data_IF_093769515749
#
_entry.id   IF_093769515749
#
_cell.length_a   1.000
_cell.length_b   1.000
_cell.length_c   1.000
_cell.angle_alpha   90.00
_cell.angle_beta   90.00
_cell.angle_gamma   90.00
#
_symmetry.space_group_name_H-M   'P 1'
#
loop_
_entity.id
_entity.type
_entity.pdbx_description
1 polymer ?
#
# COMPACT_ATOMS: atom_id res chain seq x y z
N UNK A 1 31.88 1.63 -13.58
CA UNK A 1 30.96 1.83 -13.38
C UNK A 1 30.41 0.58 -12.33
N UNK A 2 29.79 1.43 -11.02
CA UNK A 2 28.74 0.01 -10.17
C UNK A 2 27.72 -0.38 -11.00
N UNK A 3 27.31 -1.27 -11.17
CA UNK A 3 25.89 -1.33 -11.42
C UNK A 3 25.19 -0.88 -10.09
N UNK A 4 23.60 -0.33 -10.08
CA UNK A 4 22.76 0.16 -9.36
C UNK A 4 22.18 -1.36 -8.29
N UNK A 5 22.10 -1.07 -7.09
CA UNK A 5 22.13 -2.26 -6.08
C UNK A 5 20.61 -2.78 -6.27
N UNK A 6 20.02 -4.04 -6.99
CA UNK A 6 18.65 -4.49 -7.12
C UNK A 6 17.86 -4.44 -5.96
N UNK A 7 16.84 -3.56 -6.64
CA UNK A 7 16.15 -3.04 -5.17
C UNK A 7 14.83 -4.49 -5.45
N UNK A 8 14.53 -4.99 -4.80
CA UNK A 8 13.00 -5.86 -4.98
C UNK A 8 12.02 -5.33 -4.68
N UNK A 9 11.13 -5.19 -5.98
CA UNK A 9 9.87 -4.83 -5.74
C UNK A 9 8.70 -5.57 -4.29
N UNK A 10 8.27 -4.80 -3.52
CA UNK A 10 7.38 -5.42 -2.19
C UNK A 10 7.06 -6.36 -2.56
N UNK A 11 7.23 -7.56 -1.74
CA UNK A 11 6.22 -8.68 -1.95
C UNK A 11 4.38 -8.61 -2.27
N UNK A 12 3.48 -9.63 -2.18
CA UNK A 12 2.37 -9.18 -2.59
C UNK A 12 1.61 -9.26 -0.94
N UNK A 13 2.57 -9.67 -0.04
CA UNK A 13 2.52 -10.15 1.65
C UNK A 13 2.63 -8.84 1.87
N UNK A 14 3.94 -8.03 1.40
CA UNK A 14 3.99 -7.03 2.07
C UNK A 14 3.02 -6.02 1.89
N UNK A 15 2.51 -5.38 0.83
CA UNK A 15 1.46 -4.81 0.30
C UNK A 15 -0.34 -5.46 0.97
N UNK A 16 0.00 -6.56 1.20
CA UNK A 16 -1.52 -7.04 1.77
C UNK A 16 -1.42 -6.11 2.99
N UNK A 17 -0.13 -6.45 4.07
CA UNK A 17 -0.04 -6.15 5.44
C UNK A 17 -0.23 -4.31 5.35
N UNK A 18 -0.11 -3.57 3.97
CA UNK A 18 -0.42 -2.70 4.49
C UNK A 18 -2.08 -2.48 4.45
N UNK A 19 -2.64 -3.09 3.21
CA UNK A 19 -4.02 -2.89 3.50
C UNK A 19 -4.58 -3.24 4.57
N UNK A 20 -3.98 -4.46 5.47
CA UNK A 20 -5.08 -4.73 7.13
C UNK A 20 -4.41 -4.07 7.69
N UNK A 21 -3.40 -3.11 7.93
CA UNK A 21 -2.84 -2.33 9.23
C UNK A 21 -4.17 -1.31 8.36
N UNK A 22 -4.32 -0.94 7.50
CA UNK A 22 -5.40 0.59 7.05
C UNK A 22 -6.89 -0.17 7.55
N UNK A 23 -7.10 -1.10 7.29
CA UNK A 23 -8.50 -1.68 7.80
C UNK A 23 -8.39 -1.41 9.13
N UNK A 24 -7.58 -1.58 10.18
CA UNK A 24 -7.74 -1.84 11.26
C UNK A 24 -6.99 -0.44 12.08
N UNK A 25 -6.72 0.71 11.36
CA UNK A 25 -6.77 2.17 11.77
C UNK A 25 -8.51 1.75 11.79
N UNK A 26 -8.91 1.84 10.44
CA UNK A 26 -10.31 2.46 10.21
C UNK A 26 -11.20 1.64 11.38
N UNK A 27 -11.04 0.07 11.83
CA UNK A 27 -11.80 0.12 12.75
C UNK A 27 -11.49 0.48 13.98
N UNK A 28 -10.33 0.31 14.22
CA UNK A 28 -9.81 0.59 15.82
C UNK A 28 -9.86 2.13 16.30
N UNK A 29 -9.40 2.73 15.18
CA UNK A 29 -9.72 4.47 14.97
C UNK A 29 -8.93 4.59 16.26
N UNK A 30 -7.11 4.03 16.92
CA UNK A 30 -6.38 4.11 17.61
C UNK A 30 -4.94 4.54 16.96
N UNK A 31 -4.06 5.17 17.91
CA UNK A 31 -2.73 5.86 18.00
C UNK A 31 -1.78 4.37 16.84
N UNK A 32 -2.24 3.46 17.36
CA UNK A 32 -1.06 2.54 17.48
C UNK A 32 -1.28 1.66 16.13
N UNK A 33 -2.83 1.83 15.83
CA UNK A 33 -3.57 1.20 14.85
C UNK A 33 -2.79 2.13 13.47
N UNK A 34 -3.30 3.16 13.52
CA UNK A 34 -3.04 4.04 12.36
C UNK A 34 -1.43 4.34 12.53
N UNK A 35 -0.86 4.76 13.71
CA UNK A 35 0.81 4.20 13.12
C UNK A 35 1.55 3.89 12.41
N UNK A 36 0.68 1.85 12.82
CA UNK A 36 1.17 0.78 11.63
C UNK A 36 1.43 1.39 10.19
N UNK A 37 -0.12 1.76 10.17
CA UNK A 37 -0.13 2.33 8.48
C UNK A 37 1.45 3.27 7.99
N UNK A 38 2.01 4.06 8.64
CA UNK A 38 2.27 4.76 8.34
C UNK A 38 4.29 4.47 8.72
N UNK A 39 4.31 2.97 9.45
CA UNK A 39 5.59 2.53 9.72
C UNK A 39 5.95 1.34 8.38
N UNK A 40 4.60 1.03 7.87
CA UNK A 40 4.76 0.28 6.66
C UNK A 40 4.92 0.91 5.74
N UNK A 41 4.57 1.95 5.26
CA UNK A 41 4.07 2.24 4.04
C UNK A 41 4.91 3.25 3.84
N UNK A 42 5.67 4.01 4.68
CA UNK A 42 6.79 5.51 4.71
C UNK A 42 8.35 4.99 3.57
N UNK A 43 8.63 3.50 4.24
CA UNK A 43 9.49 2.97 3.63
C UNK A 43 9.70 2.77 2.70
N UNK A 44 8.58 2.47 1.57
CA UNK A 44 7.89 2.49 0.46
C UNK A 44 8.20 3.69 -0.66
N UNK A 45 7.88 4.89 0.20
CA UNK A 45 8.02 6.03 -0.64
C UNK A 45 9.35 6.43 -1.23
N UNK A 46 10.47 5.81 -0.93
CA UNK A 46 11.87 5.55 -1.48
C UNK A 46 12.04 4.96 -2.23
N UNK A 47 11.22 3.81 -2.47
CA UNK A 47 11.39 3.14 -3.48
C UNK A 47 11.61 3.18 -4.45
N UNK A 48 13.01 2.99 -5.54
CA UNK A 48 13.64 3.23 -6.72
C UNK A 48 12.13 2.93 -8.13
N UNK A 49 11.80 2.23 -7.77
CA UNK A 49 11.12 1.25 -8.65
C UNK A 49 9.73 1.33 -8.60
N UNK A 50 8.51 1.71 -8.07
CA UNK A 50 7.15 1.70 -7.48
C UNK A 50 7.16 3.09 -8.45
N UNK A 51 6.08 2.44 -9.21
CA UNK A 51 5.20 4.15 -10.15
C UNK A 51 4.76 4.84 -9.11
N UNK A 52 4.82 6.25 -9.42
CA UNK A 52 4.18 7.38 -9.07
C UNK A 52 2.44 7.17 -8.39
N UNK A 53 1.82 6.41 -9.32
CA UNK A 53 0.87 6.24 -8.91
C UNK A 53 0.52 5.48 -7.61
N UNK A 54 1.42 4.31 -7.62
CA UNK A 54 1.89 3.67 -5.87
C UNK A 54 1.97 4.84 -4.85
N UNK A 55 3.40 5.32 -5.23
CA UNK A 55 3.17 6.39 -4.67
C UNK A 55 2.30 7.75 -3.65
N UNK A 56 1.47 7.41 -4.71
CA UNK A 56 0.61 8.51 -4.54
C UNK A 56 -0.70 7.81 -3.69
N UNK A 57 -0.96 6.67 -3.92
CA UNK A 57 -2.22 6.03 -3.60
C UNK A 57 -1.31 5.74 -1.89
N UNK A 58 -0.17 5.25 -1.87
CA UNK A 58 0.32 5.33 -0.02
C UNK A 58 0.79 6.71 0.44
N UNK A 59 0.71 8.01 0.01
CA UNK A 59 1.02 9.21 0.34
C UNK A 59 -0.67 9.40 0.62
N UNK A 60 -1.87 9.33 0.01
CA UNK A 60 -3.26 9.47 0.04
C UNK A 60 -3.97 8.41 1.15
N UNK A 61 -3.20 7.34 1.45
CA UNK A 61 -3.18 6.55 3.15
C UNK A 61 -2.58 6.66 3.99
N UNK A 62 -1.78 7.45 4.20
CA UNK A 62 -0.71 7.69 5.05
C UNK A 62 -1.82 9.21 5.92
N UNK A 63 -1.60 9.70 4.80
CA UNK A 63 -2.58 10.99 5.33
C UNK A 63 -4.06 11.04 5.93
N UNK A 64 -4.57 10.11 5.29
CA UNK A 64 -6.25 9.48 5.87
C UNK A 64 -5.80 8.77 7.18
N UNK A 65 -4.86 7.94 7.15
CA UNK A 65 -4.56 6.73 8.60
C UNK A 65 -4.22 7.72 9.67
N UNK A 66 -4.89 8.33 10.36
CA UNK A 66 -5.23 9.31 11.60
C UNK A 66 -6.30 8.69 12.01
N UNK A 67 -5.96 9.28 13.72
CA UNK A 67 -7.11 9.16 14.59
C UNK A 67 -7.87 10.39 14.44
N UNK A 68 -8.97 10.20 14.36
CA UNK A 68 -10.33 10.86 14.25
C UNK A 68 -10.96 11.20 15.55
N UNK A 69 -11.97 12.30 15.66
CA UNK A 69 -12.92 12.72 17.20
C UNK A 69 -13.84 11.57 16.77
N UNK A 70 -14.13 11.37 15.70
CA UNK A 70 -15.64 10.37 15.30
C UNK A 70 -14.99 9.26 14.29
N UNK A 71 -14.80 8.56 14.71
CA UNK A 71 -14.82 7.62 13.93
C UNK A 71 -16.34 6.66 13.22
N UNK A 72 -16.63 7.61 12.21
CA UNK A 72 -17.62 7.55 10.82
C UNK A 72 -17.70 6.95 9.99
N UNK A 73 -18.18 7.10 9.40
CA UNK A 73 -18.45 5.88 7.94
C UNK A 73 -17.81 6.65 6.80
N UNK A 74 -17.32 7.95 7.21
CA UNK A 74 -17.38 8.72 5.80
C UNK A 74 -15.86 8.30 6.11
N UNK A 75 -15.08 8.55 7.39
CA UNK A 75 -13.53 8.21 7.71
C UNK A 75 -13.20 6.46 7.46
N UNK A 76 -14.18 5.87 7.86
CA UNK A 76 -13.94 4.44 7.46
C UNK A 76 -13.77 4.06 5.97
N UNK A 77 -15.05 4.55 5.24
CA UNK A 77 -15.24 4.36 3.74
C UNK A 77 -13.85 4.81 2.55
N UNK A 78 -13.06 5.99 3.91
CA UNK A 78 -12.14 6.64 2.74
C UNK A 78 -10.72 6.07 2.97
N UNK A 79 -10.38 5.41 4.25
CA UNK A 79 -9.67 4.83 4.14
C UNK A 79 -9.31 3.31 3.56
N UNK A 80 -10.55 2.84 3.77
CA UNK A 80 -10.70 1.58 3.19
C UNK A 80 -10.62 1.46 1.54
N UNK A 81 -11.20 2.61 1.19
CA UNK A 81 -11.15 2.46 -0.26
C UNK A 81 -9.63 3.23 -0.94
N UNK A 82 -9.25 4.01 -0.20
CA UNK A 82 -7.96 4.16 -0.19
C UNK A 82 -6.73 2.64 -0.24
N UNK A 83 -7.08 1.53 0.53
CA UNK A 83 -6.47 0.53 0.94
C UNK A 83 -6.67 -0.03 -0.11
N UNK A 84 -7.58 -0.56 -0.22
CA UNK A 84 -8.15 -1.37 -1.94
C UNK A 84 -7.47 -1.26 -3.02
N UNK A 85 -6.50 0.05 -2.95
CA UNK A 85 -6.20 0.76 -4.05
C UNK A 85 -4.86 -0.07 -4.27
N UNK A 86 -4.15 -0.38 -3.14
CA UNK A 86 -2.46 -0.90 -2.84
C UNK A 86 -1.93 -1.88 -3.65
N UNK A 87 -2.92 -2.72 -3.29
CA UNK A 87 -2.61 -3.82 -4.46
C UNK A 87 -2.45 -4.06 -5.67
N UNK A 88 -3.03 -3.21 -5.97
CA UNK A 88 -3.60 -2.97 -7.34
C UNK A 88 -2.41 -2.04 -8.15
N UNK A 89 -2.31 -0.98 -7.55
CA UNK A 89 -1.22 -0.12 -7.94
C UNK A 89 0.11 -0.18 -7.51
N UNK A 90 0.33 -0.99 -6.49
CA UNK A 90 1.51 -0.83 -6.41
C UNK A 90 2.38 -2.46 -6.46
N UNK A 91 1.45 -3.19 -6.96
CA UNK A 91 1.89 -4.94 -7.80
C UNK A 91 3.08 -4.78 -9.08
N UNK A 92 3.62 -6.20 -8.52
CA UNK A 92 4.67 -6.13 -9.67
C UNK A 92 4.06 -6.12 -11.21
N UNK A 93 4.25 -5.23 -11.99
CA UNK A 93 4.29 -5.94 -13.19
C UNK A 93 4.88 -6.90 -13.68
N UNK A 94 3.28 -7.43 -14.39
CA UNK A 94 3.73 -8.92 -14.85
C UNK A 94 4.30 -8.90 -16.42
N UNK A 95 5.08 -9.51 -16.42
CA UNK A 95 6.18 -9.92 -18.23
C UNK A 95 4.73 -10.63 -18.89
N UNK A 96 5.19 -10.20 -20.32
CA UNK A 96 4.93 -11.19 -21.24
C UNK A 96 4.61 -12.29 -20.99
N UNK A 97 5.70 -13.01 -21.07
CA UNK A 97 5.73 -14.44 -20.69
C UNK A 97 4.82 -15.06 -19.88
N UNK A 98 4.74 -14.12 -18.61
CA UNK A 98 3.79 -14.44 -17.33
C UNK A 98 2.42 -14.41 -17.78
N UNK A 99 2.36 -13.27 -18.51
CA UNK A 99 0.92 -12.91 -18.93
C UNK A 99 0.28 -14.53 -19.99
N UNK A 100 1.03 -15.05 -20.98
CA UNK A 100 1.00 -15.37 -21.79
C UNK A 100 0.84 -17.38 -20.77
N UNK A 101 1.63 -17.76 -19.31
CA UNK A 101 1.36 -18.61 -18.89
C UNK A 101 0.53 -18.55 -17.89
N UNK A 102 -0.05 -17.27 -17.45
CA UNK A 102 -1.08 -17.60 -17.26
C UNK A 102 -2.78 -18.10 -17.83
N UNK A 103 -2.59 -17.37 -19.14
CA UNK A 103 -3.69 -17.71 -20.25
C UNK A 103 -3.76 -19.18 -20.47
N UNK A 104 -2.31 -19.48 -20.47
CA UNK A 104 -2.38 -21.01 -20.99
C UNK A 104 -2.70 -22.16 -19.63
N UNK A 105 -2.70 -21.53 -18.20
CA UNK A 105 -2.77 -22.69 -17.43
C UNK A 105 -4.38 -22.94 -16.64
#
# INVERSE_FOLDING_TARGET
MAAEPYVAWPSKEQLRGIEQAAYACSRVNSTEACKRVRQLADPLMDHSRLPERCKDVLWMLMDEAKVANNNDFRRKDTITNTARRIPRFCAEPVTKNEKLKSRQA
#
